data_IF_802409214535
#
_entry.id   IF_802409214535
#
_cell.length_a   1.000
_cell.length_b   1.000
_cell.length_c   1.000
_cell.angle_alpha   90.00
_cell.angle_beta   90.00
_cell.angle_gamma   90.00
#
_symmetry.space_group_name_H-M   'P 1'
#
loop_
_entity.id
_entity.type
_entity.pdbx_description
1 polymer ?
#
# COMPACT_ATOMS: atom_id res chain seq x y z
N UNK A 1 -9.94 9.80 -20.26
CA UNK A 1 -9.07 9.39 -19.21
C UNK A 1 -9.31 7.56 -19.42
N UNK A 2 -8.21 7.57 -20.04
CA UNK A 2 -7.67 5.79 -20.04
C UNK A 2 -7.74 5.18 -18.82
N UNK A 3 -8.58 4.64 -18.36
CA UNK A 3 -8.48 3.39 -16.92
C UNK A 3 -7.85 2.86 -17.38
N UNK A 4 -6.38 2.15 -16.41
CA UNK A 4 -5.71 1.42 -16.59
C UNK A 4 -6.42 -0.30 -16.55
N UNK A 5 -5.92 -1.06 -16.57
CA UNK A 5 -6.30 -2.77 -16.71
C UNK A 5 -6.68 -2.92 -15.42
N UNK A 6 -5.65 -2.53 -14.93
CA UNK A 6 -5.99 -2.81 -13.13
C UNK A 6 -7.41 -2.03 -12.67
N UNK A 7 -7.19 -0.88 -13.12
CA UNK A 7 -8.98 -0.43 -11.96
C UNK A 7 -10.01 -0.85 -12.87
N UNK A 8 -9.70 -1.63 -14.13
CA UNK A 8 -10.70 -2.46 -14.89
C UNK A 8 -10.81 -3.25 -13.72
N UNK A 9 -9.56 -4.36 -13.07
CA UNK A 9 -9.89 -5.60 -12.73
C UNK A 9 -10.43 -5.30 -11.20
N UNK A 10 -10.03 -4.23 -11.10
CA UNK A 10 -10.71 -3.99 -8.94
C UNK A 10 -12.27 -3.43 -9.51
N UNK A 11 -12.93 -2.99 -10.60
CA UNK A 11 -13.83 -2.10 -10.60
C UNK A 11 -15.12 -4.06 -10.86
N UNK A 12 -14.26 -5.31 -11.96
CA UNK A 12 -15.42 -6.34 -11.82
C UNK A 12 -15.16 -6.92 -10.69
N UNK A 13 -13.88 -7.03 -9.55
CA UNK A 13 -13.76 -7.25 -8.29
C UNK A 13 -15.23 -6.81 -7.79
N UNK A 14 -15.36 -5.53 -7.49
CA UNK A 14 -16.22 -5.39 -6.66
C UNK A 14 -17.70 -5.13 -7.05
N UNK A 15 -18.01 -5.33 -8.72
CA UNK A 15 -19.12 -5.62 -9.16
C UNK A 15 -19.85 -6.97 -8.93
N UNK A 16 -18.96 -7.73 -9.24
CA UNK A 16 -19.10 -9.14 -8.34
C UNK A 16 -19.28 -9.68 -7.53
N UNK A 17 -18.74 -8.63 -6.54
CA UNK A 17 -18.90 -9.20 -4.94
C UNK A 17 -17.76 -9.88 -4.55
N UNK A 18 -16.27 -9.76 -5.41
CA UNK A 18 -14.92 -11.00 -5.09
C UNK A 18 -14.03 -9.85 -3.99
N UNK A 19 -14.51 -10.57 -2.87
CA UNK A 19 -13.45 -10.01 -1.69
C UNK A 19 -11.68 -10.41 -2.22
N UNK A 20 -11.00 -9.31 -2.20
CA UNK A 20 -10.00 -9.61 -2.73
C UNK A 20 -8.83 -9.06 -1.35
N UNK A 21 -8.80 -10.82 -0.65
CA UNK A 21 -8.18 -11.00 0.47
C UNK A 21 -6.54 -10.26 0.42
N UNK A 22 -5.97 -11.45 -0.49
CA UNK A 22 -4.69 -11.47 -0.38
C UNK A 22 -3.79 -11.41 -1.63
N UNK A 23 -2.58 -11.32 -1.97
CA UNK A 23 -1.96 -11.75 -3.29
C UNK A 23 -2.70 -12.78 -4.66
N UNK A 24 -2.66 -13.99 -4.08
CA UNK A 24 -3.86 -14.83 -4.33
C UNK A 24 -5.06 -14.25 -5.04
N UNK A 25 -5.37 -13.61 -4.44
CA UNK A 25 -7.39 -13.48 -5.17
C UNK A 25 -7.04 -12.29 -6.21
N UNK A 26 -6.15 -11.44 -5.91
CA UNK A 26 -5.67 -10.61 -7.16
C UNK A 26 -4.85 -11.32 -7.73
N UNK A 27 -4.16 -12.74 -8.18
CA UNK A 27 -3.91 -12.91 -9.36
C UNK A 27 -4.93 -13.66 -9.90
N UNK A 28 -5.64 -14.51 -8.89
CA UNK A 28 -6.58 -15.35 -9.60
C UNK A 28 -7.29 -14.73 -10.46
N UNK A 29 -8.13 -13.33 -9.99
CA UNK A 29 -9.28 -12.57 -11.02
C UNK A 29 -8.19 -12.32 -11.74
N UNK A 30 -6.91 -11.42 -11.80
CA UNK A 30 -6.64 -10.91 -12.92
C UNK A 30 -6.61 -12.14 -14.02
N UNK A 31 -5.94 -13.34 -13.77
CA UNK A 31 -5.82 -14.20 -14.54
C UNK A 31 -7.13 -14.89 -15.10
N UNK A 32 -8.17 -14.64 -14.39
CA UNK A 32 -9.80 -14.78 -14.64
C UNK A 32 -10.52 -13.78 -15.77
N UNK A 33 -9.99 -12.59 -15.27
CA UNK A 33 -10.55 -11.55 -16.39
C UNK A 33 -9.54 -11.63 -17.64
N UNK A 34 -8.13 -11.92 -17.18
CA UNK A 34 -7.48 -12.11 -18.85
C UNK A 34 -8.10 -13.64 -19.69
N UNK A 35 -8.50 -14.41 -18.87
CA UNK A 35 -8.92 -15.59 -19.31
C UNK A 35 -10.16 -15.11 -20.50
N UNK A 36 -11.01 -14.55 -19.76
CA UNK A 36 -12.85 -14.06 -20.29
C UNK A 36 -12.53 -12.46 -20.83
N UNK A 37 -11.54 -11.60 -21.14
CA UNK A 37 -11.36 -10.44 -21.19
C UNK A 37 -12.39 -10.33 -22.54
N UNK A 38 -13.10 -10.70 -23.28
CA UNK A 38 -13.83 -10.67 -24.53
C UNK A 38 -15.94 -10.35 -23.83
N UNK A 39 -15.99 -11.14 -22.58
CA UNK A 39 -17.12 -11.11 -22.23
C UNK A 39 -17.19 -9.79 -21.13
N UNK A 40 -16.04 -9.54 -21.14
CA UNK A 40 -15.85 -7.73 -19.99
C UNK A 40 -16.17 -6.83 -20.91
N UNK A 41 -15.55 -6.75 -21.89
CA UNK A 41 -14.72 -5.94 -23.01
C UNK A 41 -16.58 -4.67 -23.19
N UNK A 42 -17.42 -5.75 -23.68
CA UNK A 42 -18.09 -4.37 -23.80
C UNK A 42 -18.87 -3.36 -22.75
N UNK A 43 -18.38 -3.93 -21.03
CA UNK A 43 -18.88 -3.23 -20.29
C UNK A 43 -17.91 -2.03 -19.38
N UNK A 44 -16.60 -2.87 -19.45
CA UNK A 44 -15.27 -2.59 -18.49
C UNK A 44 -14.70 -1.90 -19.81
N UNK A 45 -14.67 -1.93 -21.37
CA UNK A 45 -13.63 -1.56 -22.08
C UNK A 45 -12.38 -2.23 -22.63
N UNK A 46 -11.77 -1.95 -23.27
CA UNK A 46 -10.74 -3.32 -23.86
C UNK A 46 -9.79 -3.55 -22.58
N UNK A 47 -9.62 -4.83 -22.87
CA UNK A 47 -8.74 -5.83 -21.69
C UNK A 47 -7.68 -6.09 -22.31
N UNK A 48 -6.22 -5.34 -22.64
CA UNK A 48 -4.77 -5.66 -23.58
C UNK A 48 -4.56 -7.01 -22.60
N UNK A 49 -4.44 -8.11 -23.29
CA UNK A 49 -3.72 -9.42 -22.63
C UNK A 49 -2.14 -9.13 -22.37
N UNK A 50 -1.41 -7.81 -22.94
CA UNK A 50 -0.24 -7.29 -22.68
C UNK A 50 -0.20 -7.19 -21.40
N UNK A 51 -1.11 -6.11 -20.98
CA UNK A 51 -1.41 -5.63 -19.56
C UNK A 51 -1.68 -6.18 -18.78
N UNK A 52 -2.78 -7.38 -18.96
CA UNK A 52 -2.90 -8.33 -17.80
C UNK A 52 -1.12 -9.49 -17.51
N UNK A 53 -0.71 -9.62 -18.55
CA UNK A 53 0.40 -10.24 -18.35
C UNK A 53 1.35 -9.91 -17.80
N UNK A 54 1.38 -8.17 -17.88
CA UNK A 54 2.89 -7.41 -17.24
C UNK A 54 1.97 -7.10 -15.58
N UNK A 55 0.70 -7.26 -15.04
CA UNK A 55 0.15 -7.28 -13.85
C UNK A 55 0.65 -8.56 -13.31
N UNK A 56 0.26 -9.90 -14.02
CA UNK A 56 0.68 -11.37 -13.46
C UNK A 56 2.17 -11.33 -12.87
N UNK A 57 3.13 -10.66 -14.00
CA UNK A 57 4.54 -10.40 -13.52
C UNK A 57 4.95 -10.05 -12.88
N UNK A 58 4.40 -9.13 -12.67
CA UNK A 58 4.14 -7.67 -11.42
C UNK A 58 4.47 -8.27 -9.69
N UNK A 59 2.84 -9.02 -10.06
CA UNK A 59 2.48 -9.90 -8.91
C UNK A 59 3.38 -10.90 -8.72
N UNK A 60 3.62 -11.75 -9.39
CA UNK A 60 4.49 -12.47 -9.28
C UNK A 60 5.81 -12.64 -8.36
N UNK A 61 6.36 -11.12 -9.02
CA UNK A 61 7.59 -10.62 -8.57
C UNK A 61 7.49 -10.23 -7.21
N UNK A 62 6.68 -9.62 -6.67
CA UNK A 62 6.21 -9.21 -5.22
C UNK A 62 5.94 -10.61 -4.48
N UNK A 63 5.23 -11.66 -4.51
CA UNK A 63 5.03 -13.10 -4.01
C UNK A 63 6.50 -13.68 -4.08
N UNK A 64 7.13 -13.85 -4.74
CA UNK A 64 8.61 -14.02 -4.81
C UNK A 64 9.59 -13.46 -3.53
N UNK A 65 9.49 -11.95 -3.42
CA UNK A 65 9.80 -11.39 -2.61
C UNK A 65 9.05 -11.06 -1.11
N UNK A 66 8.09 -12.51 -1.30
CA UNK A 66 7.30 -12.31 0.58
C UNK A 66 6.90 -11.60 0.38
N UNK A 67 5.87 -10.89 -0.61
CA UNK A 67 4.56 -10.24 0.03
C UNK A 67 3.49 -11.09 0.44
N UNK A 68 3.41 -12.47 0.24
CA UNK A 68 2.09 -13.30 1.04
C UNK A 68 2.70 -13.24 2.67
N UNK A 69 3.66 -13.07 2.96
CA UNK A 69 4.07 -12.70 4.54
C UNK A 69 3.69 -11.02 5.05
N UNK A 70 3.19 -10.36 4.29
CA UNK A 70 3.15 -9.16 4.96
C UNK A 70 1.76 -8.95 4.37
N UNK A 71 0.56 -9.24 3.36
CA UNK A 71 -0.64 -9.21 3.06
C UNK A 71 -1.22 -10.62 3.25
N UNK A 72 -0.52 -11.65 4.51
CA UNK A 72 -1.31 -12.21 4.57
C UNK A 72 -2.37 -12.14 6.26
N UNK A 73 -2.82 -13.86 6.39
CA UNK A 73 -3.30 -14.13 7.89
C UNK A 73 -2.29 -14.06 9.18
N UNK A 74 -2.55 -13.80 10.43
CA UNK A 74 -3.07 -12.60 10.55
C UNK A 74 -2.84 -11.23 10.31
N UNK A 75 -3.95 -10.44 9.90
CA UNK A 75 -3.34 -9.31 9.43
C UNK A 75 -3.27 -8.31 10.80
N UNK A 76 -2.18 -7.67 9.95
CA UNK A 76 -1.77 -6.71 11.16
C UNK A 76 -2.68 -5.71 11.40
N UNK A 77 -3.40 -5.57 12.83
CA UNK A 77 -4.18 -4.40 13.41
C UNK A 77 -3.30 -3.13 13.79
N UNK A 78 -3.25 -2.14 13.04
CA UNK A 78 -3.05 -0.75 13.75
C UNK A 78 -3.46 -0.72 14.92
N UNK A 79 -4.49 -0.98 15.58
CA UNK A 79 -4.91 -0.54 16.88
C UNK A 79 -4.03 -0.75 18.01
N UNK A 80 -3.06 -2.23 17.57
CA UNK A 80 -2.55 -2.96 18.53
C UNK A 80 -1.39 -2.16 18.79
N UNK A 81 -0.36 -1.12 17.86
CA UNK A 81 0.38 0.18 17.81
C UNK A 81 0.14 1.15 18.78
N UNK A 82 -0.95 1.35 18.78
CA UNK A 82 -2.07 2.52 19.60
C UNK A 82 -2.06 2.39 20.64
N UNK A 83 -1.78 1.40 20.95
CA UNK A 83 -2.05 1.10 22.65
C UNK A 83 -1.13 1.60 23.47
N UNK A 84 -1.49 2.28 24.88
CA UNK A 84 -0.68 3.09 25.81
C UNK A 84 -0.70 1.59 27.01
N UNK A 85 0.13 2.17 27.97
CA UNK A 85 0.91 1.21 28.94
C UNK A 85 -0.36 1.67 30.37
N UNK A 86 -0.51 0.77 31.33
CA UNK A 86 -0.74 0.89 32.85
C UNK A 86 -1.19 2.46 33.06
N UNK A 87 0.10 3.49 32.47
CA UNK A 87 0.49 4.75 32.95
C UNK A 87 -0.01 5.74 32.30
N UNK A 88 -0.83 5.45 31.11
CA UNK A 88 -1.26 5.77 30.03
C UNK A 88 0.07 6.31 28.54
N UNK A 89 1.38 5.88 29.14
CA UNK A 89 2.21 6.01 28.22
C UNK A 89 1.85 5.18 26.45
N UNK A 90 2.05 6.17 25.48
CA UNK A 90 2.13 5.04 24.05
C UNK A 90 3.25 4.58 23.79
N UNK A 91 3.21 3.05 23.56
CA UNK A 91 4.48 2.34 23.49
C UNK A 91 4.99 2.81 22.00
N UNK A 92 6.35 2.15 22.25
CA UNK A 92 7.27 2.34 21.03
C UNK A 92 7.32 0.77 20.17
N UNK A 93 6.78 0.96 19.02
CA UNK A 93 6.77 -0.32 17.83
C UNK A 93 8.23 0.13 17.21
N UNK A 94 8.89 -0.83 17.07
CA UNK A 94 10.37 -1.21 16.04
C UNK A 94 9.84 -2.32 15.23
N UNK A 95 9.53 -1.83 14.35
CA UNK A 95 9.72 -2.64 12.75
C UNK A 95 11.13 -2.94 12.42
N UNK A 96 11.50 -3.82 12.37
CA UNK A 96 12.58 -4.55 11.74
C UNK A 96 12.35 -4.67 10.15
N UNK A 97 12.88 -3.68 9.46
CA UNK A 97 12.98 -4.01 7.90
C UNK A 97 14.86 -4.08 6.98
N UNK A 98 15.41 -4.86 7.55
CA UNK A 98 16.72 -5.31 7.32
C UNK A 98 16.71 -6.21 5.98
N UNK A 99 15.50 -7.31 5.68
CA UNK A 99 15.36 -7.74 4.79
C UNK A 99 14.90 -7.05 3.59
N UNK A 100 13.72 -6.34 3.71
CA UNK A 100 13.18 -5.26 2.89
C UNK A 100 13.95 -4.73 2.26
N UNK A 101 15.21 -3.88 2.86
CA UNK A 101 16.01 -2.97 1.75
C UNK A 101 16.70 -3.95 0.93
N UNK A 102 16.39 -5.23 1.02
CA UNK A 102 16.84 -5.73 -0.16
C UNK A 102 15.92 -5.55 -1.46
N UNK A 103 14.39 -5.27 -0.81
CA UNK A 103 13.44 -5.02 -1.78
C UNK A 103 12.64 -3.92 -1.83
N UNK A 104 13.25 -3.14 -2.91
CA UNK A 104 12.30 -1.97 -2.57
C UNK A 104 11.22 -1.62 -2.87
N UNK A 105 10.41 -2.25 -4.11
CA UNK A 105 9.16 -2.68 -4.52
C UNK A 105 8.15 -3.16 -3.37
N UNK A 106 8.72 -4.52 -3.04
CA UNK A 106 7.92 -4.75 -1.80
C UNK A 106 7.73 -3.61 -0.76
N UNK A 107 9.31 -3.27 -0.44
CA UNK A 107 8.80 -2.33 0.98
C UNK A 107 7.98 -0.66 0.78
N UNK A 108 7.93 -0.11 -0.80
CA UNK A 108 7.16 0.51 -1.19
C UNK A 108 5.65 0.46 -1.21
N UNK A 109 5.43 -1.04 -1.46
CA UNK A 109 4.13 -1.60 -2.03
C UNK A 109 3.70 -1.85 -0.30
N UNK A 110 4.15 -2.40 1.27
CA UNK A 110 4.14 -2.41 2.26
C UNK A 110 3.75 -1.11 2.93
N UNK A 111 4.61 -0.12 2.68
CA UNK A 111 4.68 1.51 3.28
C UNK A 111 2.91 1.81 2.41
N UNK A 112 2.69 2.05 1.32
CA UNK A 112 1.65 2.61 0.98
C UNK A 112 0.13 2.01 1.49
N UNK A 113 0.59 0.63 1.24
CA UNK A 113 -0.38 -0.39 1.84
C UNK A 113 -0.92 0.02 3.61
N UNK A 114 -0.20 0.15 4.60
CA UNK A 114 0.02 0.40 5.64
C UNK A 114 -0.39 1.77 5.91
N UNK A 115 -0.48 2.55 5.06
CA UNK A 115 -0.61 4.74 5.39
C UNK A 115 -2.17 4.34 4.63
N UNK A 116 -2.38 3.60 3.62
CA UNK A 116 -3.69 3.42 3.19
C UNK A 116 -4.84 2.86 4.69
N UNK A 117 -4.20 1.88 4.99
CA UNK A 117 -4.74 1.15 5.87
C UNK A 117 -5.42 2.26 7.02
N UNK A 118 -4.24 3.04 7.77
CA UNK A 118 -4.15 4.02 9.02
C UNK A 118 -5.40 5.10 8.27
N UNK A 119 -5.58 5.11 7.00
CA UNK A 119 -6.41 6.35 6.72
C UNK A 119 -7.59 5.97 6.39
N UNK A 120 -8.24 4.41 6.37
CA UNK A 120 -9.49 3.74 6.61
C UNK A 120 -9.59 3.58 7.92
N UNK A 121 -9.22 2.45 8.41
CA UNK A 121 -9.40 2.80 9.85
C UNK A 121 -9.32 3.57 10.88
N UNK A 122 -8.76 4.99 10.77
CA UNK A 122 -8.88 6.09 11.52
C UNK A 122 -9.91 6.88 11.47
N UNK A 123 -10.57 7.33 12.47
CA UNK A 123 -11.47 8.47 12.31
C UNK A 123 -10.65 9.79 12.21
N UNK A 124 -11.57 10.84 11.87
CA UNK A 124 -11.31 12.27 12.25
C UNK A 124 -10.28 12.42 13.23
N UNK A 125 -9.59 13.24 12.89
CA UNK A 125 -9.04 13.46 14.36
C UNK A 125 -9.58 14.99 14.86
N UNK A 126 -9.43 15.72 14.61
CA UNK A 126 -9.84 17.37 14.61
C UNK A 126 -8.47 18.25 14.99
N UNK A 127 -8.07 18.63 15.72
CA UNK A 127 -7.07 19.77 16.63
C UNK A 127 -6.53 18.63 17.37
N UNK A 128 -5.83 18.19 17.45
CA UNK A 128 -5.25 17.61 18.77
C UNK A 128 -4.01 18.31 19.46
N UNK A 129 -3.77 18.43 20.10
CA UNK A 129 -2.47 19.10 20.75
C UNK A 129 -1.10 18.08 20.69
N UNK A 130 -1.72 16.76 20.88
CA UNK A 130 -0.47 15.52 20.44
C UNK A 130 -1.06 14.61 19.25
N UNK A 131 -0.04 14.10 18.25
CA UNK A 131 -0.63 13.06 17.03
C UNK A 131 -1.09 12.04 18.55
N UNK A 132 -2.00 10.96 17.57
CA UNK A 132 -2.60 9.88 18.40
C UNK A 132 -1.33 9.08 18.04
N UNK A 133 -0.63 8.64 16.77
CA UNK A 133 0.46 8.19 16.27
C UNK A 133 1.52 8.81 15.26
N UNK A 134 2.58 8.30 15.50
CA UNK A 134 4.01 8.76 14.67
C UNK A 134 4.72 7.46 14.49
N UNK A 135 4.99 7.68 13.21
CA UNK A 135 5.85 6.59 12.35
C UNK A 135 7.24 7.50 12.19
N UNK A 136 8.32 7.01 12.11
CA UNK A 136 9.94 7.14 11.81
C UNK A 136 10.27 6.54 11.08
N UNK A 137 10.36 6.58 9.68
CA UNK A 137 11.24 5.99 8.62
C UNK A 137 12.38 6.42 8.56
N UNK A 138 13.75 5.08 8.67
CA UNK A 138 14.66 5.37 8.65
C UNK A 138 14.75 5.08 7.29
N UNK A 139 16.54 5.65 6.80
CA UNK A 139 16.96 5.31 5.65
C UNK A 139 15.50 5.46 4.35
N UNK A 140 14.91 6.71 4.70
CA UNK A 140 13.74 6.98 3.86
C UNK A 140 14.16 6.68 2.07
N UNK A 141 15.55 7.06 2.07
CA UNK A 141 15.87 7.27 0.82
C UNK A 141 15.79 5.67 0.04
N UNK A 142 15.92 4.64 0.48
CA UNK A 142 15.33 3.30 0.29
C UNK A 142 13.85 3.49 -0.39
N UNK A 143 13.06 3.77 0.25
CA UNK A 143 11.54 4.14 -0.28
C UNK A 143 11.63 4.98 -1.94
N UNK A 144 12.88 5.58 -2.33
CA UNK A 144 12.66 6.67 -3.32
C UNK A 144 13.48 6.49 -4.41
N UNK A 145 14.72 6.13 -3.96
CA UNK A 145 15.52 5.77 -5.17
C UNK A 145 14.64 4.35 -5.94
N UNK A 146 14.97 5.34 -7.09
CA UNK A 146 14.17 4.50 -8.52
C UNK A 146 12.90 3.98 -8.75
N UNK A 147 11.95 4.59 -7.33
CA UNK A 147 10.47 4.28 -7.53
C UNK A 147 10.17 5.58 -8.37
N UNK A 148 8.63 4.86 -8.78
CA UNK A 148 7.94 5.68 -10.37
C UNK A 148 7.53 6.36 -9.61
N UNK A 149 7.55 7.73 -10.52
CA UNK A 149 6.72 9.53 -9.77
C UNK A 149 5.25 9.07 -9.40
N UNK A 150 4.87 7.94 -9.76
CA UNK A 150 3.50 8.25 -9.72
C UNK A 150 3.22 7.24 -8.22
N UNK A 151 3.99 5.99 -8.04
CA UNK A 151 4.41 5.81 -6.99
C UNK A 151 4.49 6.94 -5.93
N UNK A 152 5.27 7.69 -5.39
CA UNK A 152 5.76 9.17 -4.78
C UNK A 152 4.76 9.72 -4.67
N UNK A 153 3.87 10.41 -5.60
CA UNK A 153 2.79 11.19 -5.49
C UNK A 153 1.69 10.44 -4.75
N UNK A 154 1.40 9.07 -4.77
CA UNK A 154 0.80 8.61 -3.71
C UNK A 154 0.80 8.36 -2.56
N UNK A 155 1.73 8.38 -2.09
CA UNK A 155 3.05 8.23 -0.92
C UNK A 155 2.64 9.76 0.05
N UNK A 156 2.79 10.53 -1.18
CA UNK A 156 2.49 12.36 -0.31
C UNK A 156 1.21 12.20 -0.36
N UNK A 157 0.18 11.92 -1.26
CA UNK A 157 -1.19 12.22 -0.95
C UNK A 157 -1.75 11.39 -0.22
N UNK A 158 -1.45 10.12 0.48
CA UNK A 158 -1.95 9.15 1.54
C UNK A 158 -1.13 9.43 2.84
N UNK A 159 -0.30 10.58 3.02
CA UNK A 159 0.39 11.13 4.15
C UNK A 159 -0.34 12.72 4.19
N UNK A 160 -0.79 13.07 3.41
CA UNK A 160 -1.55 13.92 3.81
C UNK A 160 -2.95 13.90 4.58
N UNK A 161 -3.37 12.65 3.97
CA UNK A 161 -4.54 12.16 4.35
C UNK A 161 -4.66 11.74 5.82
N UNK A 162 -3.95 10.95 6.25
CA UNK A 162 -3.26 10.17 7.48
C UNK A 162 -3.24 11.56 8.12
N UNK A 163 -2.79 12.73 8.02
CA UNK A 163 -2.37 13.66 9.05
C UNK A 163 -4.13 14.69 9.43
N UNK A 164 -4.44 14.23 8.94
CA UNK A 164 -6.52 14.78 9.36
C UNK A 164 -6.53 13.74 10.00
N UNK A 165 -6.22 12.65 10.10
CA UNK A 165 -6.78 11.59 11.19
C UNK A 165 -5.61 11.14 12.85
N UNK A 166 -4.68 12.35 12.87
CA UNK A 166 -3.92 12.72 13.50
C UNK A 166 -2.43 12.08 13.89
N UNK A 167 -2.57 11.49 12.20
CA UNK A 167 -0.74 10.88 12.25
C UNK A 167 0.11 11.91 11.82
N UNK A 168 1.51 11.71 12.74
CA UNK A 168 2.35 11.98 12.16
C UNK A 168 3.48 11.29 11.21
N UNK A 169 3.87 11.31 10.13
CA UNK A 169 5.21 10.63 9.66
C UNK A 169 6.54 11.47 9.04
N UNK A 170 7.81 10.95 10.09
CA UNK A 170 8.54 11.63 9.66
C UNK A 170 9.67 10.63 8.79
N UNK A 171 10.67 11.12 7.59
CA UNK A 171 11.72 10.23 6.95
C UNK A 171 12.68 11.01 7.44
N UNK A 172 13.36 9.68 7.90
CA UNK A 172 14.98 9.97 8.32
C UNK A 172 15.69 9.68 7.17
N UNK A 173 16.77 10.36 6.93
CA UNK A 173 17.75 9.68 5.77
C UNK A 173 18.96 10.30 5.75
N UNK A 174 20.19 9.67 6.04
CA UNK A 174 21.44 10.02 6.28
C UNK A 174 22.01 10.46 4.93
N UNK A 175 21.81 10.42 3.42
CA UNK A 175 21.73 11.01 2.15
C UNK A 175 20.68 12.40 1.97
N UNK A 176 21.14 13.58 2.14
CA UNK A 176 20.16 14.73 2.04
C UNK A 176 19.40 14.57 0.21
N UNK A 177 18.03 14.11 0.44
CA UNK A 177 17.06 13.46 -0.76
C UNK A 177 17.11 15.06 -0.94
N UNK A 178 16.74 15.40 -2.29
CA UNK A 178 16.41 16.70 -2.51
C UNK A 178 15.11 16.86 -3.11
N UNK A 179 13.58 16.81 -1.90
CA UNK A 179 12.94 17.08 -2.29
C UNK A 179 12.08 18.14 -2.97
N UNK A 180 11.97 18.97 -3.95
CA UNK A 180 11.18 19.47 -4.70
C UNK A 180 9.90 19.50 -4.32
N UNK A 181 9.53 20.79 -3.39
CA UNK A 181 8.77 20.78 -2.55
C UNK A 181 7.09 21.34 -2.86
#
# INVERSE_FOLDING_TARGET
>A
MQSGVLNIIFRIADDQGLLLLDFKDLRAITQYIGDNAKSFQNQYGNISSASVGAIQRGLLSLEQQGAAHFFGEPMLDIKDWMRTDANGKGVINILSAEKLYQMPKLYAASLLWMLSELYEQLPEAGDLEKPKLVFFFDEAHLLFNDAPQVLLDKIEQVIRLIRSKGVGVWFVSQKPVRYSG
#
